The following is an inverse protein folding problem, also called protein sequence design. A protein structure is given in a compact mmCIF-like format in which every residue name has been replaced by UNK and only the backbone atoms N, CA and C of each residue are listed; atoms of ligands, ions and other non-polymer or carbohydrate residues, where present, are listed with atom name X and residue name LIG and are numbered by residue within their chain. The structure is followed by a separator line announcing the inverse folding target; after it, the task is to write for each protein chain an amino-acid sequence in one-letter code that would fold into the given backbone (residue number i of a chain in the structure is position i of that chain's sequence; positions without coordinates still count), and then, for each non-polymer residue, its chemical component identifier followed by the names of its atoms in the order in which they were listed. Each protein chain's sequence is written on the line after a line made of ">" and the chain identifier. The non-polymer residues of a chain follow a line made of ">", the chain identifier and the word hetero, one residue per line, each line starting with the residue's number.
data_IF_586400307558
#
_entry.id   IF_586400307558
#
_cell.length_a   1.000
_cell.length_b   1.000
_cell.length_c   1.000
_cell.angle_alpha   90.00
_cell.angle_beta   90.00
_cell.angle_gamma   90.00
#
_symmetry.space_group_name_H-M   'P 1'
#
loop_
_entity.id
_entity.type
_entity.pdbx_description
1 polymer ?
#
# COMPACT_ATOMS: atom_id res chain seq x y z
N UNK A 1 7.96 19.21 -7.06
CA UNK A 1 7.99 18.86 -5.34
C UNK A 1 9.32 17.84 -4.92
N UNK A 2 8.97 16.73 -5.36
CA UNK A 2 9.81 15.35 -5.28
C UNK A 2 11.05 15.41 -5.46
N UNK A 3 11.52 15.29 -7.26
CA UNK A 3 13.12 15.93 -7.57
C UNK A 3 13.94 16.54 -6.55
N UNK A 4 12.99 18.12 -6.01
CA UNK A 4 13.64 18.48 -5.11
C UNK A 4 14.44 18.53 -3.83
N UNK A 5 13.20 18.03 -3.15
CA UNK A 5 13.12 16.81 -1.91
C UNK A 5 14.70 15.68 -2.45
N UNK A 6 14.54 15.05 -3.21
CA UNK A 6 15.00 13.95 -3.27
C UNK A 6 16.73 14.50 -3.73
N UNK A 7 16.89 15.60 -4.32
CA UNK A 7 18.39 16.52 -4.49
C UNK A 7 18.67 16.81 -3.09
N UNK A 8 17.39 17.39 -2.40
CA UNK A 8 17.99 18.18 -1.34
C UNK A 8 18.61 17.06 -0.18
N UNK A 9 17.78 16.02 0.10
CA UNK A 9 18.08 15.01 0.83
C UNK A 9 19.72 14.21 0.11
N UNK A 10 20.29 14.61 -1.19
CA UNK A 10 21.26 13.62 -1.14
C UNK A 10 22.59 14.53 -0.67
N UNK A 11 21.87 15.88 -1.26
CA UNK A 11 23.31 17.09 -1.42
C UNK A 11 23.39 17.42 0.27
N UNK A 12 22.49 17.30 1.09
CA UNK A 12 22.59 17.74 2.05
C UNK A 12 23.29 16.14 3.28
N UNK A 13 23.22 15.72 2.46
CA UNK A 13 23.58 13.68 3.15
C UNK A 13 22.57 13.39 3.98
N UNK A 14 21.11 13.69 4.05
CA UNK A 14 20.17 13.49 4.42
C UNK A 14 19.59 12.17 4.36
N UNK A 15 20.33 10.96 3.85
CA UNK A 15 19.74 10.25 2.91
C UNK A 15 19.18 8.89 4.58
N UNK A 16 20.48 8.90 5.67
CA UNK A 16 20.09 7.96 6.24
C UNK A 16 18.35 8.58 7.19
N UNK A 17 18.44 9.57 7.27
CA UNK A 17 17.16 10.23 8.13
C UNK A 17 16.30 10.42 7.11
N UNK A 18 16.60 10.47 5.77
CA UNK A 18 14.60 10.77 4.98
C UNK A 18 15.13 9.25 4.00
N UNK A 19 14.27 8.59 3.82
CA UNK A 19 14.54 7.23 2.88
C UNK A 19 13.80 7.43 1.65
N UNK A 20 12.38 7.57 1.70
CA UNK A 20 11.62 7.71 0.63
C UNK A 20 10.93 8.85 0.45
N UNK A 21 10.59 9.47 -1.01
CA UNK A 21 9.56 10.56 -1.03
C UNK A 21 8.83 9.77 -2.30
N UNK A 22 7.37 10.00 -1.96
CA UNK A 22 6.63 9.18 -2.78
C UNK A 22 5.44 10.01 -3.37
N UNK A 23 5.25 10.13 -4.34
CA UNK A 23 3.53 10.58 -4.81
C UNK A 23 2.58 9.95 -5.09
N UNK A 24 1.50 10.37 -4.31
CA UNK A 24 0.36 9.34 -4.16
C UNK A 24 -0.34 9.18 -5.29
N UNK A 25 0.37 9.14 -6.42
CA UNK A 25 -0.46 8.68 -8.04
C UNK A 25 -0.99 6.58 -7.85
N UNK A 26 -2.22 6.72 -8.44
CA UNK A 26 -2.15 5.32 -9.22
C UNK A 26 -2.28 5.34 -10.59
N UNK A 27 -2.41 3.95 -11.18
CA UNK A 27 -2.40 3.67 -12.01
C UNK A 27 -3.79 3.48 -12.36
N UNK A 28 -5.21 3.78 -13.14
CA UNK A 28 -6.25 3.62 -13.32
C UNK A 28 -6.49 2.95 -14.44
N UNK A 29 -6.61 1.80 -14.79
CA UNK A 29 -7.47 1.43 -16.27
C UNK A 29 -8.72 1.38 -16.50
N UNK A 30 -9.53 1.96 -17.15
CA UNK A 30 -10.69 2.45 -17.84
C UNK A 30 -10.88 1.80 -19.29
N UNK A 31 -11.69 1.01 -19.45
CA UNK A 31 -12.36 0.44 -20.81
C UNK A 31 -13.12 1.90 -21.37
N UNK A 32 -12.97 1.96 -22.28
CA UNK A 32 -13.24 3.29 -23.41
C UNK A 32 -13.44 2.33 -24.66
N UNK A 33 -14.80 1.73 -25.43
CA UNK A 33 -14.62 1.51 -26.68
C UNK A 33 -14.10 0.51 -26.85
N UNK A 34 -13.88 -0.20 -25.81
CA UNK A 34 -13.17 -1.66 -26.20
C UNK A 34 -12.04 -2.24 -25.60
N UNK A 35 -11.42 -0.57 -25.65
CA UNK A 35 -9.72 -0.58 -25.38
C UNK A 35 -9.56 -0.53 -23.85
N UNK A 36 -8.49 -0.96 -23.61
CA UNK A 36 -8.28 -0.52 -21.67
C UNK A 36 -7.52 1.03 -22.18
N UNK A 37 -7.74 1.77 -21.24
CA UNK A 37 -6.90 3.09 -21.45
C UNK A 37 -6.32 2.91 -20.13
N UNK A 38 -5.15 2.87 -19.65
CA UNK A 38 -4.35 2.92 -18.17
C UNK A 38 -4.33 4.95 -18.31
N UNK A 39 -4.39 5.35 -17.31
CA UNK A 39 -4.41 7.00 -16.59
C UNK A 39 -4.07 6.84 -15.19
N UNK A 40 -2.52 7.85 -15.34
CA UNK A 40 -2.27 7.87 -13.64
C UNK A 40 -3.25 9.11 -12.61
N UNK A 41 -3.80 8.54 -12.27
CA UNK A 41 -4.08 9.84 -11.36
C UNK A 41 -3.73 9.41 -10.28
N UNK A 42 -4.07 11.36 -9.53
CA UNK A 42 -3.54 11.89 -8.19
C UNK A 42 -4.12 11.85 -7.35
N UNK A 43 -4.61 10.88 -5.92
CA UNK A 43 -5.27 11.31 -4.86
C UNK A 43 -5.31 12.08 -4.18
N UNK A 44 -4.00 12.72 -4.18
CA UNK A 44 -3.99 14.46 -3.28
C UNK A 44 -2.98 14.99 -3.97
N UNK A 45 -3.40 15.61 -5.08
CA UNK A 45 -2.93 16.95 -6.06
C UNK A 45 -1.91 17.86 -5.15
N UNK A 46 -0.76 17.76 -5.18
CA UNK A 46 0.15 18.89 -4.81
C UNK A 46 0.57 18.33 -3.23
N UNK A 47 0.61 17.10 -3.02
CA UNK A 47 1.10 16.38 -1.88
C UNK A 47 1.69 15.63 -2.04
N UNK A 48 2.48 15.22 -1.24
CA UNK A 48 4.27 13.99 -1.08
C UNK A 48 4.37 13.31 0.11
N UNK A 49 4.44 12.31 -0.03
CA UNK A 49 4.84 11.35 1.16
C UNK A 49 6.01 11.45 1.06
N UNK A 50 6.71 11.62 2.47
CA UNK A 50 8.36 11.27 3.00
C UNK A 50 8.48 10.26 4.49
N UNK A 51 8.89 9.24 3.90
CA UNK A 51 9.35 8.19 4.60
C UNK A 51 10.86 8.73 5.65
N UNK A 52 10.74 8.72 6.96
CA UNK A 52 11.60 9.57 7.29
C UNK A 52 11.99 8.97 8.29
N UNK A 53 13.28 8.78 9.16
CA UNK A 53 13.52 8.50 10.32
C UNK A 53 12.57 8.76 11.88
N UNK A 54 12.01 8.21 12.42
CA UNK A 54 11.68 8.75 13.90
C UNK A 54 12.29 8.63 15.22
N UNK A 55 13.49 8.85 15.49
CA UNK A 55 13.76 8.03 16.80
C UNK A 55 13.07 8.22 17.71
N UNK A 56 12.22 9.56 18.23
CA UNK A 56 11.86 9.47 19.04
C UNK A 56 9.99 9.12 19.36
N UNK A 57 9.51 9.07 19.90
CA UNK A 57 8.23 9.24 19.82
C UNK A 57 7.41 9.22 18.12
N UNK A 58 7.59 8.63 17.32
CA UNK A 58 7.04 8.59 16.09
C UNK A 58 7.14 10.23 15.60
N UNK A 59 8.28 11.27 16.26
CA UNK A 59 8.68 12.68 15.89
C UNK A 59 9.96 12.39 15.11
N UNK A 60 9.96 13.51 13.73
CA UNK A 60 11.32 13.25 13.34
C UNK A 60 12.29 14.35 13.44
N UNK A 61 13.19 14.28 12.89
CA UNK A 61 14.31 15.04 13.50
C UNK A 61 14.57 16.67 12.44
N UNK A 62 14.62 17.26 13.83
CA UNK A 62 15.06 18.46 13.69
C UNK A 62 15.68 19.12 12.46
N UNK A 63 16.69 18.67 11.92
CA UNK A 63 17.73 18.34 10.99
C UNK A 63 16.76 17.91 9.68
N UNK A 64 16.02 16.81 9.60
CA UNK A 64 15.02 16.42 8.62
C UNK A 64 13.92 17.06 8.50
N UNK A 65 13.27 17.39 9.34
CA UNK A 65 12.06 18.78 9.44
C UNK A 65 12.86 20.10 8.86
N UNK A 66 13.78 20.61 8.90
CA UNK A 66 14.30 21.91 8.77
C UNK A 66 14.56 21.78 6.88
N UNK A 67 15.37 20.95 6.75
CA UNK A 67 15.69 20.31 5.20
C UNK A 67 14.28 20.02 4.60
N UNK A 68 13.39 19.45 5.23
CA UNK A 68 12.01 19.49 4.26
C UNK A 68 11.31 20.37 3.83
N UNK A 69 11.41 21.07 5.01
CA UNK A 69 10.05 22.30 5.00
C UNK A 69 11.55 24.02 4.27
N UNK A 70 12.41 23.71 4.44
CA UNK A 70 13.25 24.74 3.40
C UNK A 70 13.59 24.16 1.86
N UNK A 71 12.86 23.35 0.95
CA UNK A 71 13.33 22.84 0.07
C UNK A 71 12.16 23.44 -0.75
N UNK A 72 12.23 24.37 -2.19
CA UNK A 72 11.82 24.93 -2.63
C UNK A 72 10.41 24.48 -3.37
N UNK A 73 9.41 24.97 -3.31
CA UNK A 73 8.36 23.71 -3.69
C UNK A 73 7.05 23.58 -2.64
N UNK A 74 8.00 23.51 -1.10
CA UNK A 74 7.48 22.52 0.22
C UNK A 74 6.52 24.06 0.62
N UNK A 75 5.47 23.78 0.60
CA UNK A 75 4.80 25.02 1.30
C UNK A 75 5.08 24.61 3.00
N UNK A 76 4.80 23.06 3.36
CA UNK A 76 4.88 22.85 5.12
C UNK A 76 4.15 21.52 5.19
N UNK A 77 4.17 21.24 5.66
CA UNK A 77 3.68 19.61 6.66
C UNK A 77 1.99 19.67 6.58
N UNK A 78 1.80 18.78 6.17
CA UNK A 78 0.15 18.41 7.13
C UNK A 78 0.30 18.73 7.92
N UNK A 79 -1.07 18.92 8.90
CA UNK A 79 -0.95 18.71 10.25
C UNK A 79 -0.26 19.63 11.54
N UNK A 80 0.49 20.49 10.25
CA UNK A 80 1.63 21.24 11.98
C UNK A 80 0.57 22.34 12.28
N UNK A 81 0.41 22.77 13.89
CA UNK A 81 -0.69 23.60 14.24
C UNK A 81 0.76 24.55 14.37
N UNK A 82 0.65 25.51 13.47
CA UNK A 82 1.36 26.57 13.38
C UNK A 82 2.97 26.96 12.92
N UNK A 83 3.24 28.04 12.77
CA UNK A 83 4.59 28.17 12.32
C UNK A 83 5.85 27.93 13.18
N UNK A 84 6.01 26.49 12.96
CA UNK A 84 7.39 26.09 13.85
C UNK A 84 7.24 24.76 14.63
N UNK A 85 5.89 24.17 14.62
CA UNK A 85 5.46 23.27 15.34
C UNK A 85 5.72 22.11 14.25
N UNK A 86 6.61 20.70 14.50
CA UNK A 86 6.72 19.40 13.91
C UNK A 86 5.03 19.40 13.82
N UNK A 87 4.26 17.92 12.47
CA UNK A 87 3.17 17.71 12.55
C UNK A 87 3.46 16.11 13.16
N UNK A 88 2.54 15.63 13.13
CA UNK A 88 2.52 13.62 14.03
C UNK A 88 2.63 13.32 12.44
N UNK A 89 3.53 11.93 12.70
CA UNK A 89 3.23 11.02 11.83
C UNK A 89 2.16 10.50 11.54
N UNK A 90 2.08 9.66 10.30
CA UNK A 90 0.69 9.52 9.95
C UNK A 90 0.50 7.41 10.78
N UNK A 91 -0.29 7.30 11.14
CA UNK A 91 -0.25 5.73 11.90
C UNK A 91 -0.55 4.70 10.49
N UNK A 92 -0.08 3.73 11.45
CA UNK A 92 0.47 2.57 10.59
C UNK A 92 -0.71 2.11 9.04
N UNK A 93 -1.88 2.40 9.97
CA UNK A 93 -3.08 1.81 9.22
C UNK A 93 -3.37 2.93 7.88
N UNK A 94 -3.37 4.31 8.36
CA UNK A 94 -3.11 5.04 7.40
C UNK A 94 -2.38 4.99 6.30
N UNK A 95 -0.88 4.18 6.78
CA UNK A 95 0.14 4.38 5.55
C UNK A 95 -0.07 3.27 4.49
N UNK A 96 -0.55 2.05 5.49
CA UNK A 96 -0.93 0.89 4.43
C UNK A 96 -2.13 0.78 3.96
N UNK A 97 -3.05 1.82 4.18
CA UNK A 97 -4.18 2.32 3.05
C UNK A 97 -3.65 2.91 1.91
N UNK A 98 -2.42 4.00 1.86
CA UNK A 98 -2.02 4.65 0.94
C UNK A 98 -1.43 3.75 0.29
N UNK A 99 -0.28 3.31 0.60
CA UNK A 99 0.36 2.29 0.11
C UNK A 99 -0.16 1.14 -0.92
N UNK A 100 -1.29 0.38 -0.04
CA UNK A 100 -2.07 -0.24 -0.73
C UNK A 100 -3.03 0.58 -1.93
N UNK A 101 -3.69 2.15 -2.15
CA UNK A 101 -4.01 2.64 -3.09
C UNK A 101 -2.53 2.85 -4.51
N UNK A 102 -1.26 3.14 -3.67
CA UNK A 102 -0.20 3.85 -4.38
C UNK A 102 0.26 2.21 -5.67
N UNK A 103 -0.64 0.48 -5.02
CA UNK A 103 -0.06 -0.22 -5.96
C UNK A 103 0.93 -0.60 -5.53
N UNK A 104 1.47 0.34 -4.07
CA UNK A 104 3.12 -0.23 -4.03
C UNK A 104 3.60 -1.47 -2.44
N UNK A 105 2.09 -1.49 -2.35
CA UNK A 105 2.09 -3.19 -1.43
C UNK A 105 1.54 -3.86 -2.03
N UNK A 106 3.09 -4.60 -2.38
CA UNK A 106 3.34 -6.03 -2.45
C UNK A 106 2.89 -6.41 -1.55
N UNK A 107 1.21 -7.07 -1.88
CA UNK A 107 0.83 -8.16 -1.18
C UNK A 107 1.54 -8.41 -0.64
N UNK A 108 1.78 -9.03 0.24
CA UNK A 108 2.78 -10.12 0.75
C UNK A 108 2.21 -11.11 0.20
N UNK A 109 2.55 -12.18 -0.71
CA UNK A 109 2.09 -13.57 -1.20
C UNK A 109 2.76 -14.14 0.23
N UNK A 110 1.39 -14.35 0.62
CA UNK A 110 1.11 -15.29 1.81
C UNK A 110 1.57 -16.22 0.74
N UNK A 111 2.45 -17.01 1.24
CA UNK A 111 3.05 -18.06 0.77
C UNK A 111 1.68 -18.95 0.68
N UNK A 112 0.85 -19.16 0.39
CA UNK A 112 -0.22 -19.82 0.35
C UNK A 112 0.05 -21.63 0.69
N UNK A 113 0.41 -21.38 1.82
CA UNK A 113 1.17 -23.13 2.11
C UNK A 113 -0.04 -24.15 1.81
N UNK A 114 -0.58 -23.89 0.65
CA UNK A 114 -1.87 -24.91 0.48
C UNK A 114 -1.45 -25.34 -1.04
N UNK A 115 -1.11 -26.69 -1.00
CA UNK A 115 -0.92 -27.09 -2.27
C UNK A 115 -2.41 -27.68 -3.12
N UNK A 116 -2.56 -28.01 -4.05
CA UNK A 116 -3.80 -28.16 -5.21
C UNK A 116 -3.48 -29.80 -4.59
N UNK A 117 -5.11 -30.29 -4.04
CA UNK A 117 -5.44 -31.02 -3.65
C UNK A 117 -5.27 -31.26 -1.90
N UNK A 118 -4.68 -30.06 -1.19
CA UNK A 118 -5.25 -30.24 0.19
C UNK A 118 -7.01 -30.11 0.50
N UNK A 119 -7.37 -30.49 1.93
CA UNK A 119 -8.30 -30.07 2.09
C UNK A 119 -8.18 -28.87 2.93
N UNK A 120 -8.78 -27.76 2.75
CA UNK A 120 -8.84 -26.77 3.47
C UNK A 120 -10.14 -26.11 4.76
N UNK A 121 -10.45 -25.72 5.46
CA UNK A 121 -11.67 -24.77 6.38
C UNK A 121 -12.41 -23.64 5.90
N UNK A 122 -13.00 -23.47 5.40
CA UNK A 122 -13.53 -22.19 4.83
C UNK A 122 -13.79 -21.63 6.26
N UNK A 123 -13.26 -20.44 6.59
CA UNK A 123 -13.62 -19.74 7.86
C UNK A 123 -14.04 -18.18 7.69
N UNK A 124 -14.38 -18.33 6.35
CA UNK A 124 -15.50 -16.78 5.95
C UNK A 124 -16.96 -17.18 4.50
N UNK A 125 -17.61 -16.22 4.47
CA UNK A 125 -18.62 -16.59 3.28
C UNK A 125 -19.36 -17.51 3.50
N UNK A 126 -20.07 -17.55 2.38
CA UNK A 126 -21.68 -18.24 2.79
C UNK A 126 -21.54 -19.85 2.57
N UNK A 127 -20.06 -20.74 2.59
CA UNK A 127 -19.46 -22.18 2.75
C UNK A 127 -18.71 -22.07 4.40
N UNK A 128 -18.91 -20.90 4.92
CA UNK A 128 -17.77 -21.05 6.47
C UNK A 128 -18.52 -22.08 7.34
N UNK A 129 -17.30 -22.99 7.96
CA UNK A 129 -17.58 -23.89 8.77
C UNK A 129 -17.44 -24.93 7.96
N UNK A 130 -17.28 -25.39 6.56
CA UNK A 130 -17.11 -26.12 5.66
C UNK A 130 -15.48 -26.79 5.01
N UNK A 131 -15.55 -27.96 4.83
CA UNK A 131 -14.37 -28.54 4.39
C UNK A 131 -14.42 -28.46 2.71
N UNK A 132 -13.21 -27.91 2.23
CA UNK A 132 -12.99 -27.70 0.71
C UNK A 132 -11.41 -28.25 0.50
N UNK A 133 -11.58 -28.80 -0.71
CA UNK A 133 -10.30 -29.44 -1.29
C UNK A 133 -10.01 -28.27 -2.47
N UNK A 134 -8.72 -27.76 -2.28
CA UNK A 134 -7.76 -27.05 -3.22
C UNK A 134 -7.95 -27.87 -4.94
N UNK A 135 -8.39 -27.10 -5.75
CA UNK A 135 -8.36 -27.62 -7.10
C UNK A 135 -7.15 -26.27 -7.97
N UNK A 136 -7.38 -25.11 -7.86
CA UNK A 136 -6.49 -24.65 -8.20
C UNK A 136 -5.99 -23.26 -7.42
N UNK A 137 -4.51 -22.69 -7.19
CA UNK A 137 -4.04 -22.09 -6.80
C UNK A 137 -3.31 -20.85 -7.57
N UNK A 138 -4.53 -19.62 -7.54
CA UNK A 138 -3.59 -18.04 -8.24
C UNK A 138 -2.97 -17.65 -7.65
N UNK A 139 -1.85 -17.53 -7.50
CA UNK A 139 -0.81 -16.78 -6.81
C UNK A 139 -1.05 -14.98 -7.27
N UNK A 140 -1.27 -15.08 -8.46
CA UNK A 140 -1.37 -13.81 -9.07
C UNK A 140 -2.18 -12.90 -8.16
N UNK A 141 -3.27 -13.99 -8.57
CA UNK A 141 -4.66 -13.26 -7.63
C UNK A 141 -4.97 -13.12 -6.29
N UNK A 142 -4.31 -13.68 -5.88
CA UNK A 142 -4.49 -14.54 -4.26
C UNK A 142 -5.69 -14.81 -4.08
N UNK A 143 -6.14 -15.80 -4.79
CA UNK A 143 -7.34 -16.46 -4.78
C UNK A 143 -7.24 -17.90 -5.41
N UNK A 144 -7.95 -18.91 -4.62
CA UNK A 144 -7.58 -20.06 -4.72
C UNK A 144 -9.15 -20.67 -5.18
N UNK A 145 -9.12 -21.73 -6.10
CA UNK A 145 -10.84 -22.37 -6.63
C UNK A 145 -10.44 -23.73 -5.84
N UNK A 146 -11.29 -23.87 -4.87
CA UNK A 146 -11.62 -25.09 -4.53
C UNK A 146 -13.45 -25.76 -4.59
N UNK A 147 -13.08 -27.32 -4.13
CA UNK A 147 -14.34 -27.41 -4.48
C UNK A 147 -15.09 -27.95 -2.97
N UNK A 148 -16.20 -27.62 -3.02
CA UNK A 148 -16.86 -27.97 -1.86
C UNK A 148 -17.99 -29.13 -1.75
N UNK A 149 -18.26 -30.07 -1.16
CA UNK A 149 -18.90 -30.79 -1.28
C UNK A 149 -20.19 -30.49 -0.11
N UNK A 150 -21.17 -30.23 -1.37
CA UNK A 150 -22.55 -29.50 -0.75
C UNK A 150 -23.73 -30.41 -1.28
N UNK A 151 -24.50 -31.10 -0.23
CA UNK A 151 -25.07 -32.00 -0.11
C UNK A 151 -25.08 -33.01 -1.09
N UNK A 152 -24.03 -34.04 -1.07
CA UNK A 152 -23.38 -34.80 -2.05
C UNK A 152 -22.89 -34.21 -3.60
N UNK A 153 -22.95 -33.17 -3.89
CA UNK A 153 -22.48 -32.65 -5.03
C UNK A 153 -21.77 -31.56 -4.93
N UNK A 154 -20.40 -31.55 -5.82
CA UNK A 154 -19.43 -31.10 -5.74
C UNK A 154 -19.10 -29.78 -6.59
N UNK A 155 -19.26 -28.94 -5.71
CA UNK A 155 -19.54 -27.55 -6.27
C UNK A 155 -18.19 -26.41 -6.63
N UNK A 156 -17.15 -25.96 -7.50
CA UNK A 156 -16.49 -25.24 -7.27
C UNK A 156 -16.79 -23.88 -6.66
N UNK A 157 -15.75 -23.22 -6.10
CA UNK A 157 -16.15 -21.79 -5.45
C UNK A 157 -14.63 -21.39 -5.43
N UNK A 158 -14.70 -19.95 -5.74
CA UNK A 158 -13.38 -19.10 -5.78
C UNK A 158 -13.84 -18.76 -4.18
N UNK A 159 -12.23 -18.64 -3.51
CA UNK A 159 -12.09 -18.30 -2.14
C UNK A 159 -10.72 -17.61 -2.27
N UNK A 160 -10.75 -16.39 -1.39
CA UNK A 160 -9.90 -15.23 -1.09
C UNK A 160 -9.06 -15.34 -0.11
#
# INVERSE_FOLDING_TARGET
>A
MKANLESRTQTMGMSEQIFRILVPEQEVTTIQDGEAKTSVENDFPGYVLVEMATPHDYNMTDEAWYVVRNTPGVTGFLGSHGAGSKPNSLMPEEVDLLMKRMGMVTREVVDLAVEIGQTVKIITGPFSGMEATVTMVDVEKQTLEATVEVFGRETPTELD
#
